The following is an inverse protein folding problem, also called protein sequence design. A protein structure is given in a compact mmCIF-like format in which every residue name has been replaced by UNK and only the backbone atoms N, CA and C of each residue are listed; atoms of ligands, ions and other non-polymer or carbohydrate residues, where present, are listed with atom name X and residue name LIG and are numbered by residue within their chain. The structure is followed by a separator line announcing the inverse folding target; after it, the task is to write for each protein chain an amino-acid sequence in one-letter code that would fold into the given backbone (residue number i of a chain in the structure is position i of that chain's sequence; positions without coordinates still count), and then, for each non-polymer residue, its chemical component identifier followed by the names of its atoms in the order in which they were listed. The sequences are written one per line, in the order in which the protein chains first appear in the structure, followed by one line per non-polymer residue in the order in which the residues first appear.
data_IF_095659830167
#
_entry.id   IF_095659830167
#
_cell.length_a   1.000
_cell.length_b   1.000
_cell.length_c   1.000
_cell.angle_alpha   90.00
_cell.angle_beta   90.00
_cell.angle_gamma   90.00
#
_symmetry.space_group_name_H-M   'P 1'
#
loop_
_entity.id
_entity.type
_entity.pdbx_description
1 polymer ?
#
# COMPACT_ATOMS: atom_id res chain seq x y z
N UNK A 1 -22.65 45.78 -24.29
CA UNK A 1 -22.67 46.14 -22.63
C UNK A 1 -24.63 46.34 -22.27
N UNK A 2 -24.99 46.27 -23.42
CA UNK A 2 -26.83 46.20 -23.20
C UNK A 2 -27.00 44.83 -22.76
N UNK A 3 -26.66 43.72 -23.53
CA UNK A 3 -27.05 42.17 -22.91
C UNK A 3 -26.73 41.99 -21.72
N UNK A 4 -25.05 42.27 -21.49
CA UNK A 4 -24.66 41.73 -20.01
C UNK A 4 -25.70 42.33 -19.08
N UNK A 5 -26.14 44.09 -18.99
CA UNK A 5 -26.98 44.31 -18.04
C UNK A 5 -28.37 43.86 -17.79
N UNK A 6 -28.50 43.17 -18.89
CA UNK A 6 -30.19 42.56 -18.89
C UNK A 6 -30.11 41.48 -18.06
N UNK A 7 -28.90 40.76 -18.66
CA UNK A 7 -28.58 38.95 -17.49
C UNK A 7 -28.18 39.64 -16.29
N UNK A 8 -28.17 40.26 -15.52
CA UNK A 8 -27.08 40.86 -14.32
C UNK A 8 -28.71 41.29 -13.92
N UNK A 9 -29.88 41.73 -14.24
CA UNK A 9 -31.28 42.17 -14.32
C UNK A 9 -32.48 40.97 -13.37
N UNK A 10 -31.94 40.46 -14.92
CA UNK A 10 -32.68 38.64 -14.27
C UNK A 10 -32.04 38.13 -13.51
N UNK A 11 -30.33 37.74 -12.92
CA UNK A 11 -30.00 37.49 -12.01
C UNK A 11 -31.00 37.71 -10.62
N UNK A 12 -30.89 39.22 -10.64
CA UNK A 12 -31.31 39.86 -9.38
C UNK A 12 -32.45 39.56 -9.19
N UNK A 13 -33.65 39.77 -10.27
CA UNK A 13 -34.92 39.38 -9.76
C UNK A 13 -35.35 37.62 -9.83
N UNK A 14 -34.54 36.84 -9.81
CA UNK A 14 -34.57 35.14 -9.83
C UNK A 14 -33.87 34.83 -8.32
N UNK A 15 -33.11 36.01 -8.09
CA UNK A 15 -32.43 35.92 -6.31
C UNK A 15 -33.50 36.51 -5.76
N UNK A 16 -34.05 38.00 -5.88
CA UNK A 16 -35.28 38.28 -4.82
C UNK A 16 -36.54 37.45 -4.65
N UNK A 17 -36.82 36.89 -5.81
CA UNK A 17 -37.80 36.07 -6.18
C UNK A 17 -37.17 34.94 -5.05
N UNK A 18 -36.79 33.79 -5.73
CA UNK A 18 -36.49 32.73 -4.46
C UNK A 18 -35.81 33.22 -2.79
N UNK A 19 -35.86 34.41 -2.79
CA UNK A 19 -35.58 34.83 -1.48
C UNK A 19 -36.77 34.78 -0.47
N UNK A 20 -37.97 35.31 -1.72
CA UNK A 20 -39.09 35.74 -1.12
C UNK A 20 -40.00 34.45 -0.75
N UNK A 21 -39.86 33.16 -1.49
CA UNK A 21 -40.42 32.26 -1.66
C UNK A 21 -40.15 31.65 -0.31
N UNK A 22 -38.30 31.54 -0.31
CA UNK A 22 -37.99 30.55 0.94
C UNK A 22 -38.65 31.34 2.12
N UNK A 23 -38.16 33.08 2.39
CA UNK A 23 -38.45 33.83 3.45
C UNK A 23 -39.35 33.71 4.10
N UNK A 24 -40.49 34.44 3.12
CA UNK A 24 -41.73 34.65 3.42
C UNK A 24 -42.80 33.49 3.33
N UNK A 25 -42.63 32.69 2.25
CA UNK A 25 -43.50 31.75 2.35
C UNK A 25 -43.33 30.23 2.65
N UNK A 26 -42.10 30.05 3.15
CA UNK A 26 -41.11 28.51 3.50
C UNK A 26 -41.23 27.70 2.81
N UNK A 27 -41.05 27.66 1.36
CA UNK A 27 -41.40 26.95 0.10
C UNK A 27 -40.03 27.01 -0.79
N UNK A 28 -39.37 26.18 -0.69
CA UNK A 28 -38.11 26.24 -1.73
C UNK A 28 -38.43 25.71 -2.93
N UNK A 29 -37.51 26.00 -4.18
CA UNK A 29 -37.78 26.26 -5.16
C UNK A 29 -38.15 24.82 -5.86
N UNK A 30 -38.05 23.70 -5.35
CA UNK A 30 -38.95 22.55 -6.02
C UNK A 30 -40.59 22.23 -4.53
N UNK A 31 -40.59 22.90 -4.08
CA UNK A 31 -41.44 23.10 -3.19
C UNK A 31 -40.99 22.38 -1.51
N UNK A 32 -40.26 21.43 -1.61
CA UNK A 32 -39.42 21.08 0.13
C UNK A 32 -39.01 22.32 1.24
N UNK A 33 -39.55 21.77 2.26
CA UNK A 33 -39.25 22.52 3.42
C UNK A 33 -37.63 22.60 3.45
N UNK A 34 -37.51 23.70 4.42
CA UNK A 34 -36.35 23.96 4.75
C UNK A 34 -35.08 22.86 4.90
N UNK A 35 -35.18 21.63 5.96
CA UNK A 35 -34.74 20.93 6.66
C UNK A 35 -35.22 19.30 5.73
N UNK A 36 -35.64 19.39 4.78
CA UNK A 36 -36.06 18.10 3.93
C UNK A 36 -34.90 17.86 2.89
N UNK A 37 -34.45 16.80 2.60
CA UNK A 37 -33.70 15.68 1.82
C UNK A 37 -34.43 15.31 0.61
N UNK A 38 -34.14 15.58 -0.84
CA UNK A 38 -34.73 14.69 -2.20
C UNK A 38 -34.49 13.00 -1.07
N UNK A 39 -35.41 12.35 -2.31
CA UNK A 39 -35.31 11.28 -2.35
C UNK A 39 -34.14 10.58 -2.49
N UNK A 40 -33.70 9.56 -1.82
CA UNK A 40 -32.23 8.53 -2.03
C UNK A 40 -32.56 7.39 -2.57
N UNK A 41 -31.98 7.20 -3.53
CA UNK A 41 -31.66 5.68 -3.95
C UNK A 41 -30.37 4.71 -3.61
N UNK A 42 -29.93 4.13 -3.81
CA UNK A 42 -28.57 3.21 -3.47
C UNK A 42 -28.69 2.01 -4.12
N UNK A 43 -27.39 1.70 -4.25
CA UNK A 43 -27.27 0.45 -5.66
C UNK A 43 -25.62 -0.22 -5.12
N UNK A 44 -25.44 -1.19 -4.77
CA UNK A 44 -24.12 -1.86 -4.68
C UNK A 44 -23.93 -2.85 -5.65
N UNK A 45 -22.78 -3.09 -6.46
CA UNK A 45 -22.55 -4.19 -7.46
C UNK A 45 -22.96 -4.05 -8.70
N UNK A 46 -23.59 -2.46 -9.17
CA UNK A 46 -24.06 -2.55 -10.18
C UNK A 46 -23.28 -2.88 -11.33
N UNK A 47 -21.74 -3.05 -11.55
CA UNK A 47 -21.03 -3.21 -12.19
C UNK A 47 -20.45 -4.87 -12.05
N UNK A 48 -20.18 -5.68 -12.90
CA UNK A 48 -19.84 -7.14 -12.13
C UNK A 48 -17.78 -7.39 -12.36
N UNK A 49 -17.40 -6.32 -13.58
CA UNK A 49 -15.91 -6.07 -12.81
C UNK A 49 -15.25 -5.50 -12.12
N UNK A 50 -15.33 -4.63 -11.65
CA UNK A 50 -14.63 -3.56 -10.46
C UNK A 50 -15.01 -4.68 -9.30
N UNK A 51 -13.76 -3.98 -8.12
CA UNK A 51 -13.48 -5.19 -7.06
C UNK A 51 -14.86 -4.96 -6.01
N UNK A 52 -15.47 -3.35 -6.28
CA UNK A 52 -16.61 -2.31 -5.39
C UNK A 52 -17.23 -2.12 -6.69
N UNK A 53 -18.33 -1.27 -6.25
CA UNK A 53 -18.56 -0.38 -7.49
C UNK A 53 -20.59 -0.48 -6.36
N UNK A 54 -20.89 1.19 -6.57
CA UNK A 54 -22.31 1.32 -6.58
C UNK A 54 -22.52 2.46 -6.90
N UNK A 55 -24.39 2.76 -7.03
CA UNK A 55 -24.75 4.11 -7.62
C UNK A 55 -25.20 4.43 -6.30
N UNK A 56 -25.27 6.20 -6.32
CA UNK A 56 -25.90 7.02 -5.33
C UNK A 56 -26.98 7.65 -6.08
N UNK A 57 -28.04 8.08 -5.66
CA UNK A 57 -28.68 8.79 -6.42
C UNK A 57 -29.62 9.75 -5.30
N UNK A 58 -29.51 11.45 -5.49
CA UNK A 58 -30.02 12.23 -4.23
C UNK A 58 -30.81 12.78 -5.20
N UNK A 59 -32.13 12.93 -5.24
CA UNK A 59 -33.11 13.12 -6.13
C UNK A 59 -32.81 13.54 -7.67
N UNK A 60 -32.40 14.54 -8.57
CA UNK A 60 -31.04 14.59 -9.86
C UNK A 60 -29.89 14.88 -9.77
N UNK A 61 -29.55 14.09 -8.68
CA UNK A 61 -27.72 14.16 -8.63
C UNK A 61 -27.59 12.54 -8.53
N UNK A 62 -26.50 11.97 -8.95
CA UNK A 62 -26.49 10.57 -9.82
C UNK A 62 -24.85 10.43 -9.42
N UNK A 63 -24.30 9.45 -8.45
CA UNK A 63 -22.80 8.88 -8.87
C UNK A 63 -22.75 7.51 -9.39
N UNK A 64 -21.59 7.14 -9.93
CA UNK A 64 -21.50 5.94 -9.88
C UNK A 64 -20.46 6.21 -9.29
N UNK A 65 -19.59 5.16 -8.27
CA UNK A 65 -18.36 5.03 -8.09
C UNK A 65 -18.05 2.99 -8.13
N UNK A 66 -16.75 3.40 -9.00
CA UNK A 66 -16.04 2.09 -8.80
C UNK A 66 -14.90 2.20 -7.72
N UNK A 67 -14.84 0.98 -6.88
CA UNK A 67 -12.88 0.51 -6.26
C UNK A 67 -12.61 -0.60 -6.92
N UNK A 68 -11.24 -0.33 -6.74
CA UNK A 68 -10.19 -1.02 -7.34
C UNK A 68 -9.48 -1.25 -5.97
N UNK A 69 -9.17 -2.49 -5.82
CA UNK A 69 -7.62 -2.77 -4.57
C UNK A 69 -6.47 -3.00 -5.69
N UNK A 70 -5.52 -2.25 -5.26
CA UNK A 70 -4.15 -3.00 -6.05
C UNK A 70 -3.26 -3.15 -5.02
N UNK A 71 -2.16 -3.67 -5.38
CA UNK A 71 -1.11 -3.95 -4.93
C UNK A 71 -0.15 -2.66 -3.94
N UNK A 72 0.83 -3.06 -3.21
CA UNK A 72 1.86 -1.72 -2.85
C UNK A 72 2.63 -1.23 -4.50
N UNK A 73 2.90 -2.07 -5.66
CA UNK A 73 3.32 -1.21 -6.64
C UNK A 73 2.87 -0.15 -7.35
N UNK A 74 1.25 -0.10 -7.03
CA UNK A 74 0.20 0.85 -7.36
C UNK A 74 -0.04 1.99 -6.41
N UNK A 75 0.91 1.70 -5.39
CA UNK A 75 1.23 3.63 -4.77
C UNK A 75 1.08 4.25 -5.30
N UNK A 76 0.42 5.55 -5.37
CA UNK A 76 1.32 6.83 -6.19
C UNK A 76 2.30 7.72 -5.88
N UNK A 77 3.16 7.58 -6.14
CA UNK A 77 4.17 8.46 -6.18
C UNK A 77 4.27 10.17 -6.07
N UNK A 78 3.97 11.01 -4.60
CA UNK A 78 3.78 12.04 -4.87
C UNK A 78 5.38 12.63 -4.43
N UNK A 79 5.88 13.08 -5.52
CA UNK A 79 7.35 13.93 -5.33
C UNK A 79 7.29 15.45 -5.38
N UNK A 80 7.01 15.89 -4.41
CA UNK A 80 7.12 17.57 -4.47
C UNK A 80 8.30 17.97 -3.94
N UNK A 81 8.15 19.32 -4.16
CA UNK A 81 9.85 19.73 -3.85
C UNK A 81 9.93 19.86 -2.32
N UNK A 82 8.88 19.82 -1.35
CA UNK A 82 9.57 19.33 0.04
C UNK A 82 9.32 18.34 0.38
N UNK A 83 8.59 17.32 -0.26
CA UNK A 83 7.95 16.02 0.22
C UNK A 83 7.90 15.33 -0.86
N UNK A 84 8.71 13.94 -0.22
CA UNK A 84 8.48 12.50 -0.89
C UNK A 84 7.55 11.40 -0.28
N UNK A 85 6.58 11.24 -0.90
CA UNK A 85 5.68 10.13 0.02
C UNK A 85 4.91 9.66 -1.22
N UNK A 86 4.54 8.11 -0.28
CA UNK A 86 3.62 7.49 -1.00
C UNK A 86 1.97 7.44 -0.39
N UNK A 87 1.17 7.53 -1.63
CA UNK A 87 -0.29 7.57 -1.20
C UNK A 87 -1.13 6.37 -1.63
N UNK A 88 -1.36 5.71 -0.79
CA UNK A 88 -2.27 4.43 -1.05
C UNK A 88 -4.27 4.58 -1.42
N UNK A 89 -4.11 5.51 -0.91
CA UNK A 89 -5.79 5.71 -1.10
C UNK A 89 -5.71 7.13 -1.88
N UNK A 90 -6.10 6.48 -3.58
CA UNK A 90 -6.79 7.47 -4.59
C UNK A 90 -8.10 8.05 -4.75
N UNK A 91 -8.03 9.03 -5.12
CA UNK A 91 -9.91 9.16 -5.26
C UNK A 91 -9.87 9.92 -7.03
N UNK A 92 -10.59 9.62 -7.75
CA UNK A 92 -10.53 10.23 -8.58
C UNK A 92 -11.96 11.33 -9.51
N UNK A 93 -12.60 11.99 -9.08
CA UNK A 93 -13.77 12.57 -9.74
C UNK A 93 -13.92 13.08 -11.16
N UNK A 94 -15.29 12.47 -11.49
CA UNK A 94 -15.14 13.06 -13.12
C UNK A 94 -16.61 13.49 -13.07
N UNK A 95 -16.33 14.85 -13.86
CA UNK A 95 -17.56 15.40 -13.79
C UNK A 95 -17.76 15.94 -15.49
N UNK A 96 -18.70 15.05 -16.32
CA UNK A 96 -18.41 15.25 -17.69
C UNK A 96 -19.61 16.30 -17.95
N UNK A 97 -20.28 17.23 -18.75
CA UNK A 97 -20.74 17.94 -19.80
C UNK A 97 -21.73 17.45 -19.45
N UNK A 98 -22.36 15.64 -19.82
CA UNK A 98 -23.84 15.62 -19.94
C UNK A 98 -24.20 15.06 -18.73
N UNK A 99 -23.41 15.50 -17.27
CA UNK A 99 -24.18 15.21 -16.03
C UNK A 99 -24.82 16.73 -15.90
N UNK A 100 -24.69 18.06 -16.28
CA UNK A 100 -25.31 19.19 -16.50
C UNK A 100 -26.42 19.23 -17.78
N UNK A 101 -26.29 18.31 -18.92
CA UNK A 101 -26.93 18.51 -19.81
C UNK A 101 -26.15 19.64 -20.74
N UNK A 102 -25.04 19.68 -20.73
CA UNK A 102 -24.03 20.78 -21.32
C UNK A 102 -23.95 19.79 -22.69
N UNK A 103 -23.77 20.40 -24.06
CA UNK A 103 -23.09 19.16 -24.99
C UNK A 103 -22.08 19.84 -25.97
N UNK A 104 -20.90 19.61 -24.74
CA UNK A 104 -19.26 20.50 -25.26
C UNK A 104 -18.59 19.27 -25.33
N UNK A 105 -17.25 18.95 -25.68
CA UNK A 105 -16.41 18.54 -25.77
C UNK A 105 -15.51 18.74 -24.19
N UNK A 106 -15.26 17.46 -23.76
CA UNK A 106 -14.57 17.09 -22.25
C UNK A 106 -12.84 17.84 -22.67
N UNK A 107 -12.31 18.52 -22.02
CA UNK A 107 -10.95 19.30 -21.83
C UNK A 107 -10.11 19.19 -20.81
N UNK A 108 -9.81 17.49 -20.35
CA UNK A 108 -9.22 17.08 -19.06
C UNK A 108 -10.21 17.57 -17.75
N UNK A 109 -8.88 17.42 -16.75
CA UNK A 109 -9.55 17.97 -15.48
C UNK A 109 -9.49 19.04 -15.04
N UNK A 110 -10.93 19.83 -14.89
CA UNK A 110 -10.55 21.54 -14.15
C UNK A 110 -10.69 21.18 -12.75
N UNK A 111 -10.14 22.99 -12.26
CA UNK A 111 -9.86 23.34 -11.01
C UNK A 111 -10.62 22.52 -10.37
N UNK A 112 -12.15 22.96 -10.41
CA UNK A 112 -13.52 22.29 -9.72
C UNK A 112 -13.74 21.20 -9.33
N UNK A 113 -13.20 20.19 -10.49
CA UNK A 113 -13.36 18.59 -10.38
C UNK A 113 -11.85 18.39 -8.99
N UNK A 114 -10.96 18.60 -9.17
CA UNK A 114 -10.00 18.50 -8.49
C UNK A 114 -10.19 19.26 -6.72
N UNK A 115 -10.97 20.08 -6.72
CA UNK A 115 -11.52 20.93 -5.16
C UNK A 115 -12.41 19.63 -4.69
N UNK A 116 -13.00 18.96 -5.58
CA UNK A 116 -13.87 18.36 -5.46
C UNK A 116 -13.73 17.24 -4.93
N UNK A 117 -13.09 16.27 -5.49
CA UNK A 117 -12.19 15.48 -5.54
C UNK A 117 -11.77 15.22 -3.80
N UNK A 118 -10.98 16.10 -3.95
CA UNK A 118 -10.04 16.48 -2.73
C UNK A 118 -10.72 16.10 -1.53
N UNK A 119 -12.14 17.13 -1.49
CA UNK A 119 -12.72 17.05 -0.80
C UNK A 119 -13.37 15.86 -0.32
N UNK A 120 -13.63 14.96 -0.93
CA UNK A 120 -14.42 13.94 -0.86
C UNK A 120 -12.90 12.20 -0.24
N UNK A 121 -11.66 12.63 -0.87
CA UNK A 121 -10.59 12.39 -0.47
C UNK A 121 -10.38 12.58 1.32
N UNK A 122 -10.82 13.70 1.32
CA UNK A 122 -10.16 13.51 2.70
C UNK A 122 -11.04 13.12 3.36
N UNK A 123 -12.30 13.49 3.06
CA UNK A 123 -13.50 12.84 3.85
C UNK A 123 -13.33 10.80 4.18
N UNK A 124 -12.69 10.52 3.10
CA UNK A 124 -12.75 8.91 3.22
C UNK A 124 -11.47 8.32 3.82
N UNK A 125 -10.20 9.32 3.66
CA UNK A 125 -8.80 8.62 3.60
C UNK A 125 -8.67 8.07 5.14
N UNK A 126 -8.98 8.58 6.52
CA UNK A 126 -9.31 8.61 7.64
C UNK A 126 -9.76 7.48 8.26
N UNK A 127 -10.95 6.99 7.23
CA UNK A 127 -11.53 5.49 7.51
C UNK A 127 -11.18 4.38 7.12
N UNK A 128 -9.87 4.37 6.46
CA UNK A 128 -9.35 2.93 5.67
C UNK A 128 -8.23 2.90 6.76
N UNK A 129 -8.39 2.03 7.58
CA UNK A 129 -7.22 1.00 8.44
C UNK A 129 -5.66 1.23 7.73
N UNK A 130 -4.66 1.90 8.31
CA UNK A 130 -3.30 1.48 7.70
C UNK A 130 -2.64 0.12 7.70
N UNK A 131 -3.63 -0.94 8.35
CA UNK A 131 -3.02 -2.43 8.14
C UNK A 131 -3.77 -2.65 7.50
N UNK A 132 -4.65 -2.06 6.37
CA UNK A 132 -5.07 -2.48 5.18
C UNK A 132 -3.98 -2.82 4.29
N UNK A 133 -4.64 -4.02 3.78
CA UNK A 133 -2.66 -4.24 3.06
C UNK A 133 -2.74 -3.98 1.29
N UNK A 134 -4.08 -3.18 0.77
CA UNK A 134 -4.26 -2.77 -0.22
C UNK A 134 -4.04 -1.19 -0.85
N UNK A 135 -3.72 -0.89 -1.62
CA UNK A 135 -3.83 0.02 -2.41
C UNK A 135 -5.24 0.26 -2.98
N UNK A 136 -6.22 1.44 -2.77
CA UNK A 136 -7.21 1.78 -2.70
C UNK A 136 -7.79 2.83 -4.08
N UNK A 137 -8.32 2.54 -4.79
CA UNK A 137 -8.34 3.65 -5.83
C UNK A 137 -10.11 3.64 -6.21
N UNK A 138 -10.68 4.70 -6.02
CA UNK A 138 -12.00 5.21 -5.92
C UNK A 138 -11.79 6.07 -7.53
N UNK A 139 -12.69 5.63 -8.15
CA UNK A 139 -13.75 6.54 -9.66
C UNK A 139 -14.60 7.00 -9.23
N UNK A 140 -15.24 8.61 -9.66
CA UNK A 140 -16.33 8.79 -9.29
C UNK A 140 -17.08 9.39 -10.04
N UNK A 141 -17.73 8.79 -11.37
CA UNK A 141 -18.20 9.46 -12.03
C UNK A 141 -19.44 9.58 -11.98
N UNK A 142 -19.79 11.16 -12.16
CA UNK A 142 -20.92 11.85 -12.23
C UNK A 142 -21.97 11.56 -13.37
N UNK A 143 -23.16 11.12 -13.22
CA UNK A 143 -24.08 10.80 -14.08
C UNK A 143 -24.94 11.83 -14.96
N UNK A 144 -25.57 12.33 -13.65
CA UNK A 144 -26.28 13.57 -13.37
C UNK A 144 -25.88 14.69 -11.70
N UNK A 145 -26.55 16.16 -12.21
CA UNK A 145 -25.85 16.88 -10.83
C UNK A 145 -26.68 18.14 -10.84
N UNK A 146 -27.87 18.35 -10.15
CA UNK A 146 -28.23 19.47 -9.77
C UNK A 146 -28.47 19.85 -8.48
N UNK A 147 -26.75 19.94 -8.00
CA UNK A 147 -26.47 20.53 -6.43
C UNK A 147 -25.80 19.31 -5.79
N UNK A 148 -24.24 19.66 -5.21
CA UNK A 148 -23.51 18.87 -3.97
C UNK A 148 -23.24 17.25 -4.78
N UNK A 149 -22.99 17.51 -6.26
CA UNK A 149 -22.32 16.15 -6.99
C UNK A 149 -21.24 15.18 -5.87
N UNK A 150 -20.13 16.68 -5.45
CA UNK A 150 -19.13 15.79 -4.42
C UNK A 150 -19.95 15.16 -3.05
N UNK A 151 -20.48 15.54 -2.99
CA UNK A 151 -21.59 14.83 -1.71
C UNK A 151 -22.31 12.97 -1.82
N UNK A 152 -22.66 13.21 -3.46
CA UNK A 152 -22.78 12.11 -3.92
C UNK A 152 -21.54 11.24 -3.97
N UNK A 153 -20.47 11.77 -4.24
CA UNK A 153 -19.42 10.92 -4.25
C UNK A 153 -18.93 10.48 -3.22
N UNK A 154 -18.70 11.01 -1.76
CA UNK A 154 -18.66 10.18 -0.41
C UNK A 154 -19.97 9.23 -0.25
N UNK A 155 -20.99 9.64 -0.32
CA UNK A 155 -21.63 8.40 -0.07
C UNK A 155 -21.60 7.51 -1.17
N UNK A 156 -21.75 7.37 -2.81
CA UNK A 156 -21.50 6.62 -3.37
C UNK A 156 -19.85 5.77 -3.15
N UNK A 157 -18.83 6.62 -2.83
CA UNK A 157 -17.55 6.21 -2.03
C UNK A 157 -17.41 4.98 -0.94
N UNK A 158 -18.30 5.80 0.00
CA UNK A 158 -18.59 4.48 1.58
C UNK A 158 -19.30 3.47 0.79
N UNK A 159 -20.38 3.65 0.17
CA UNK A 159 -20.78 2.11 -0.43
C UNK A 159 -19.96 1.02 -1.15
N UNK A 160 -19.39 1.94 -2.21
CA UNK A 160 -18.28 0.90 -3.06
C UNK A 160 -17.36 0.76 -2.34
N UNK A 161 -16.55 1.50 -1.17
CA UNK A 161 -15.30 0.47 -0.45
C UNK A 161 -16.29 -0.40 0.45
N UNK A 162 -17.12 -0.53 0.93
CA UNK A 162 -17.90 -1.55 1.90
C UNK A 162 -17.96 -2.54 0.90
N UNK A 163 -18.74 -2.45 -0.33
CA UNK A 163 -19.04 -3.16 -1.55
C UNK A 163 -17.69 -4.23 -1.75
N UNK A 164 -16.22 -3.35 -1.25
CA UNK A 164 -15.45 -3.95 -1.99
C UNK A 164 -14.51 -4.88 -0.93
N UNK A 165 -15.35 -5.10 0.36
CA UNK A 165 -14.97 -5.50 1.26
C UNK A 165 -13.34 -5.22 1.72
N UNK A 166 -13.34 -3.26 1.83
CA UNK A 166 -12.75 -2.98 2.75
C UNK A 166 -13.11 -2.46 3.75
N UNK A 167 -12.54 -3.00 5.42
CA UNK A 167 -12.82 -2.82 6.31
C UNK A 167 -12.91 -1.56 7.14
N UNK A 168 -13.51 -0.49 6.82
CA UNK A 168 -13.66 0.79 6.90
C UNK A 168 -13.90 1.06 8.47
N UNK A 169 -13.04 2.26 9.50
CA UNK A 169 -13.57 2.27 10.69
C UNK A 169 -14.65 2.72 10.75
N UNK A 170 -15.81 3.78 10.13
CA UNK A 170 -16.62 3.52 9.97
C UNK A 170 -17.26 4.06 8.76
N UNK A 171 -18.38 4.15 8.32
CA UNK A 171 -19.04 4.58 7.42
C UNK A 171 -19.21 6.11 7.14
N UNK A 172 -19.21 6.38 5.82
CA UNK A 172 -19.50 8.25 5.95
C UNK A 172 -20.58 8.81 5.47
N UNK A 173 -21.08 9.67 5.43
CA UNK A 173 -22.01 10.33 4.90
C UNK A 173 -21.61 11.81 4.54
N UNK A 174 -22.46 12.51 3.53
CA UNK A 174 -21.98 13.89 3.39
C UNK A 174 -23.30 14.21 3.18
N UNK A 175 -23.62 16.13 3.18
CA UNK A 175 -24.58 17.11 3.20
C UNK A 175 -24.00 17.97 2.60
N UNK A 176 -24.94 18.78 1.80
CA UNK A 176 -24.11 20.30 1.01
C UNK A 176 -25.59 20.70 1.88
N UNK A 177 -25.00 21.85 3.03
CA UNK A 177 -26.67 22.59 3.11
C UNK A 177 -26.23 24.87 2.71
N UNK A 178 -27.19 25.21 2.87
CA UNK A 178 -27.30 26.54 2.32
C UNK A 178 -27.63 27.90 2.94
N UNK A 179 -27.60 28.88 3.15
CA UNK A 179 -28.13 29.77 3.66
C UNK A 179 -28.97 30.76 2.70
N UNK A 180 -29.77 31.54 3.57
CA UNK A 180 -30.84 32.32 2.47
C UNK A 180 -30.76 33.64 3.82
N UNK A 181 -30.46 34.76 3.08
CA UNK A 181 -30.35 36.12 4.66
C UNK A 181 -30.75 37.24 3.64
N UNK A 182 -31.43 37.67 3.96
CA UNK A 182 -31.79 39.56 3.20
C UNK A 182 -30.50 40.21 4.15
N UNK A 183 -30.03 41.05 2.91
CA UNK A 183 -29.14 42.02 4.00
C UNK A 183 -29.75 42.84 4.81
N UNK A 184 -29.29 43.14 5.81
CA UNK A 184 -29.72 44.32 7.03
C UNK A 184 -30.84 43.68 7.76
N UNK A 185 -31.61 42.31 7.61
CA UNK A 185 -32.38 41.81 8.43
C UNK A 185 -31.99 40.63 9.44
N UNK A 186 -32.60 40.51 10.01
CA UNK A 186 -32.01 39.29 11.11
C UNK A 186 -32.99 37.95 10.09
N UNK A 187 -34.19 38.19 9.85
CA UNK A 187 -34.36 36.78 9.19
C UNK A 187 -33.91 36.01 7.70
N UNK A 188 -33.61 34.76 8.30
CA UNK A 188 -32.56 33.58 7.36
C UNK A 188 -33.33 31.81 7.74
N UNK A 189 -33.32 31.69 6.39
CA UNK A 189 -33.01 30.24 6.57
C UNK A 189 -32.23 29.25 5.83
N UNK A 190 -31.48 28.01 7.16
CA UNK A 190 -30.64 27.22 6.83
C UNK A 190 -31.41 26.19 5.63
N UNK A 191 -30.61 25.79 4.78
CA UNK A 191 -31.10 24.68 4.13
C UNK A 191 -30.32 23.34 4.05
N UNK A 192 -31.54 22.19 3.71
CA UNK A 192 -30.52 20.98 3.62
C UNK A 192 -30.85 21.00 2.33
N UNK A 193 -29.36 20.12 2.03
CA UNK A 193 -29.59 19.52 0.14
C UNK A 193 -29.95 20.01 -0.37
N UNK A 194 -28.99 21.21 -0.96
CA UNK A 194 -29.09 22.76 -1.53
C UNK A 194 -29.24 22.12 -3.31
N UNK A 195 -30.31 22.76 -4.10
CA UNK A 195 -29.93 22.59 -5.38
C UNK A 195 -28.54 23.64 -5.72
N UNK A 196 -28.34 22.91 -6.81
CA UNK A 196 -27.66 24.28 -7.92
C UNK A 196 -28.17 25.16 -7.84
N UNK A 197 -29.81 25.92 -8.21
CA UNK A 197 -29.94 27.69 -7.90
C UNK A 197 -29.77 27.61 -6.60
N UNK A 198 -30.05 26.92 -5.46
CA UNK A 198 -30.32 27.20 -4.62
C UNK A 198 -28.60 27.77 -3.70
N UNK A 199 -27.21 26.94 -4.30
CA UNK A 199 -26.20 26.75 -4.34
C UNK A 199 -25.68 28.76 -5.11
N UNK A 200 -26.15 28.64 -6.18
CA UNK A 200 -26.08 29.65 -7.11
C UNK A 200 -26.32 31.41 -6.63
N UNK A 201 -27.37 31.33 -6.08
CA UNK A 201 -28.31 32.63 -5.72
C UNK A 201 -28.03 32.38 -4.39
N UNK A 202 -27.95 31.44 -3.49
CA UNK A 202 -27.69 31.53 -2.19
C UNK A 202 -26.54 32.83 -1.83
N UNK A 203 -26.39 32.79 -0.27
CA UNK A 203 -25.36 33.18 0.19
C UNK A 203 -24.60 32.22 1.35
N UNK A 204 -24.60 31.11 1.34
CA UNK A 204 -23.36 29.96 1.48
C UNK A 204 -23.79 28.64 0.94
N UNK A 205 -22.73 27.98 0.64
CA UNK A 205 -22.59 26.66 0.35
C UNK A 205 -21.46 26.19 1.41
N UNK A 206 -22.37 25.41 2.01
CA UNK A 206 -21.24 25.01 3.25
C UNK A 206 -21.82 23.22 3.54
N UNK A 207 -20.80 22.55 2.92
CA UNK A 207 -20.26 21.28 2.87
C UNK A 207 -19.57 20.25 3.71
N UNK A 208 -20.28 19.51 4.52
CA UNK A 208 -20.15 18.51 5.53
C UNK A 208 -20.52 16.77 5.39
N UNK A 209 -18.71 16.48 5.87
CA UNK A 209 -18.86 14.85 5.81
C UNK A 209 -18.69 14.77 6.85
N UNK A 210 -19.25 13.38 7.45
CA UNK A 210 -18.77 12.67 8.58
C UNK A 210 -19.30 11.37 8.66
N UNK A 211 -18.57 10.99 10.14
CA UNK A 211 -20.11 9.15 10.64
C UNK A 211 -20.54 9.81 11.16
N UNK A 212 -21.33 8.74 12.05
CA UNK A 212 -22.08 8.79 13.18
C UNK A 212 -21.44 9.55 14.22
N UNK A 213 -20.06 9.62 14.20
CA UNK A 213 -19.56 9.96 15.89
C UNK A 213 -19.01 11.74 15.94
N UNK A 214 -18.91 12.18 14.21
CA UNK A 214 -18.14 13.32 14.01
C UNK A 214 -17.74 13.37 12.70
N UNK A 215 -17.34 14.62 12.40
CA UNK A 215 -17.05 15.15 11.08
C UNK A 215 -15.73 14.67 10.54
N UNK A 216 -15.47 14.43 9.04
CA UNK A 216 -14.27 13.81 8.85
C UNK A 216 -14.29 14.84 7.57
N UNK A 217 -14.68 15.81 6.96
CA UNK A 217 -14.24 16.86 6.29
C UNK A 217 -15.17 17.81 6.04
N UNK A 218 -14.96 19.43 6.09
CA UNK A 218 -15.76 20.29 5.74
C UNK A 218 -15.18 21.47 4.60
N UNK A 219 -16.31 21.80 3.62
CA UNK A 219 -16.20 23.07 2.88
C UNK A 219 -16.88 23.85 3.19
N UNK A 220 -16.54 25.39 3.41
CA UNK A 220 -17.05 26.35 3.08
C UNK A 220 -17.39 27.33 1.60
N UNK A 221 -18.19 27.64 1.29
CA UNK A 221 -17.77 28.95 0.51
C UNK A 221 -19.26 29.92 0.85
N UNK A 222 -18.33 31.34 1.13
CA UNK A 222 -19.53 32.37 1.49
C UNK A 222 -19.60 33.36 0.99
N UNK A 223 -20.62 33.69 0.80
CA UNK A 223 -21.22 35.00 -0.73
C UNK A 223 -21.79 36.05 0.08
N UNK A 224 -21.61 36.34 1.54
CA UNK A 224 -21.93 37.73 2.29
C UNK A 224 -20.99 38.34 2.95
N UNK A 225 -21.05 39.28 4.11
CA UNK A 225 -20.26 39.74 4.73
C UNK A 225 -19.60 39.00 6.51
N UNK A 226 -19.95 37.74 6.26
CA UNK A 226 -20.13 37.18 7.59
C UNK A 226 -21.19 36.26 8.23
N UNK A 227 -20.72 35.62 9.00
CA UNK A 227 -21.89 34.21 9.57
C UNK A 227 -21.79 34.89 11.16
N UNK A 228 -23.07 34.79 11.64
CA UNK A 228 -23.40 34.75 13.09
C UNK A 228 -22.91 32.92 13.59
N UNK A 229 -21.92 33.26 14.87
CA UNK A 229 -22.40 31.91 15.51
C UNK A 229 -23.43 30.95 16.21
N UNK A 230 -24.23 31.87 15.88
CA UNK A 230 -25.94 31.09 16.22
C UNK A 230 -26.63 30.59 14.68
N UNK A 231 -26.26 31.21 13.38
CA UNK A 231 -26.59 30.86 12.17
C UNK A 231 -25.61 29.31 11.58
N UNK A 232 -24.12 29.60 12.52
CA UNK A 232 -22.94 28.56 11.88
C UNK A 232 -23.63 27.25 12.68
N UNK A 233 -24.24 27.43 13.99
CA UNK A 233 -24.50 26.41 15.03
C UNK A 233 -25.62 25.49 14.66
N UNK A 234 -26.70 26.23 14.05
CA UNK A 234 -27.86 25.63 12.99
C UNK A 234 -27.57 24.86 12.00
N UNK A 235 -26.65 25.45 11.11
CA UNK A 235 -26.75 24.94 10.07
C UNK A 235 -25.76 23.28 10.96
N UNK A 236 -24.64 23.68 11.67
CA UNK A 236 -23.98 22.02 11.93
C UNK A 236 -25.07 21.41 12.73
N UNK A 237 -25.97 21.76 13.11
CA UNK A 237 -27.46 21.11 14.00
C UNK A 237 -28.02 20.64 12.72
N UNK A 238 -28.26 20.94 11.92
CA UNK A 238 -29.13 20.70 10.80
C UNK A 238 -28.52 19.38 9.72
N UNK A 239 -27.43 19.92 9.35
CA UNK A 239 -26.13 19.04 8.79
C UNK A 239 -26.43 17.86 9.76
N UNK A 240 -25.92 17.81 10.65
CA UNK A 240 -25.79 16.74 11.60
C UNK A 240 -27.29 15.40 11.59
N UNK A 241 -28.08 16.37 11.77
CA UNK A 241 -29.55 15.82 11.44
C UNK A 241 -29.77 15.10 9.55
N UNK A 242 -29.06 15.80 9.00
CA UNK A 242 -29.21 15.60 7.30
C UNK A 242 -28.40 14.24 7.24
N UNK A 243 -27.38 14.46 7.85
CA UNK A 243 -25.85 13.13 7.92
C UNK A 243 -26.88 12.06 8.27
N UNK A 244 -27.10 12.08 9.69
CA UNK A 244 -27.68 10.79 10.08
C UNK A 244 -28.70 9.95 9.32
N UNK A 245 -29.90 10.60 8.61
CA UNK A 245 -30.68 10.35 7.52
C UNK A 245 -29.81 9.82 6.23
N UNK A 246 -28.87 10.11 6.06
CA UNK A 246 -28.34 9.84 4.59
C UNK A 246 -27.40 8.77 4.97
N UNK A 247 -26.98 8.54 6.05
CA UNK A 247 -26.42 7.10 6.33
C UNK A 247 -27.09 5.84 6.66
N UNK A 248 -28.34 6.54 7.42
CA UNK A 248 -29.37 5.35 7.46
C UNK A 248 -29.61 4.99 6.30
N UNK A 249 -29.94 5.53 4.90
CA UNK A 249 -30.22 4.93 3.80
C UNK A 249 -29.16 3.92 2.74
N UNK A 250 -28.29 4.58 3.45
CA UNK A 250 -26.26 3.79 3.11
C UNK A 250 -26.57 2.74 3.68
N UNK A 251 -26.82 2.56 5.33
CA UNK A 251 -26.76 1.61 5.93
C UNK A 251 -28.04 0.14 5.84
N UNK A 252 -29.27 0.99 5.15
CA UNK A 252 -30.69 0.41 4.59
C UNK A 252 -30.07 -0.64 3.26
N UNK A 253 -28.62 -0.24 2.61
CA UNK A 253 -28.35 -0.82 1.19
C UNK A 253 -27.14 -2.23 1.40
N UNK A 254 -26.21 -1.51 2.57
CA UNK A 254 -25.32 -2.11 2.95
C UNK A 254 -24.36 -1.54 4.22
N UNK A 255 -24.52 -2.37 5.42
CA UNK A 255 -24.58 -1.96 6.81
C UNK A 255 -22.64 -2.43 7.06
N UNK A 256 -21.97 -3.32 6.64
CA UNK A 256 -21.04 -4.06 6.63
C UNK A 256 -20.58 -4.35 5.32
N UNK A 257 -18.56 -4.29 5.64
CA UNK A 257 -18.13 -4.39 4.78
C UNK A 257 -18.20 -6.02 4.06
N UNK A 258 -18.18 -6.76 2.46
CA UNK A 258 -18.57 -7.72 2.40
C UNK A 258 -17.12 -8.70 3.10
N UNK A 259 -17.56 -9.85 3.51
CA UNK A 259 -16.61 -10.69 4.29
C UNK A 259 -15.55 -11.46 3.18
N UNK A 260 -16.31 -11.55 1.87
CA UNK A 260 -15.29 -11.85 0.74
C UNK A 260 -15.46 -11.27 -0.13
N UNK A 261 -13.84 -10.84 -0.57
CA UNK A 261 -13.06 -10.65 -1.78
C UNK A 261 -13.63 -10.83 -3.39
N UNK A 262 -14.15 -10.15 -4.07
CA UNK A 262 -14.72 -10.47 -5.38
C UNK A 262 -13.57 -11.40 -5.85
N UNK A 263 -13.68 -12.68 -6.41
CA UNK A 263 -12.51 -13.15 -7.04
C UNK A 263 -11.69 -12.85 -8.15
N UNK A 264 -11.83 -11.80 -8.81
CA UNK A 264 -10.90 -10.94 -9.38
C UNK A 264 -9.91 -10.19 -8.73
N UNK A 265 -10.39 -10.23 -7.10
CA UNK A 265 -9.51 -9.22 -6.36
C UNK A 265 -7.84 -9.54 -5.97
N UNK A 266 -6.83 -9.10 -6.92
CA UNK A 266 -5.50 -9.99 -6.19
C UNK A 266 -5.26 -10.27 -4.67
N UNK A 267 -5.35 -11.31 -4.00
CA UNK A 267 -4.82 -12.31 -2.99
C UNK A 267 -3.44 -11.52 -2.39
N UNK A 268 -3.52 -10.91 -1.23
CA UNK A 268 -2.17 -10.65 -0.65
C UNK A 268 -2.12 -11.21 0.87
N UNK A 269 -0.92 -12.20 0.55
CA UNK A 269 -0.62 -12.70 1.87
C UNK A 269 0.67 -11.87 2.69
N UNK A 270 1.16 -11.11 4.14
CA UNK A 270 1.87 -10.71 4.44
C UNK A 270 2.48 -11.41 5.86
N UNK A 271 3.83 -11.13 5.52
CA UNK A 271 4.71 -12.07 6.86
C UNK A 271 5.96 -11.34 7.18
N UNK A 272 6.54 -12.06 8.08
CA UNK A 272 8.03 -11.34 8.68
C UNK A 272 9.02 -12.14 8.47
N UNK A 273 9.96 -11.78 7.57
CA UNK A 273 11.22 -12.76 7.67
C UNK A 273 12.55 -12.08 9.18
N UNK A 274 13.30 -12.79 9.37
CA UNK A 274 14.32 -12.17 10.10
C UNK A 274 15.31 -10.89 8.86
N UNK A 275 15.77 -9.53 9.01
CA UNK A 275 16.45 -8.57 8.56
C UNK A 275 17.70 -9.31 7.21
N UNK A 276 18.34 -10.24 8.15
CA UNK A 276 19.35 -11.23 7.73
C UNK A 276 19.32 -11.74 6.80
N UNK A 277 17.99 -12.43 6.35
CA UNK A 277 17.11 -13.14 5.35
C UNK A 277 17.01 -12.08 4.22
N UNK A 278 16.72 -11.01 4.14
CA UNK A 278 16.31 -9.85 3.00
C UNK A 278 17.10 -10.02 2.12
N UNK A 279 18.51 -9.77 2.05
CA UNK A 279 19.28 -10.08 0.97
C UNK A 279 19.60 -11.75 0.36
N UNK A 280 19.17 -12.25 0.96
CA UNK A 280 19.43 -13.78 0.71
C UNK A 280 17.82 -13.92 -0.42
N UNK A 281 16.52 -13.72 0.01
CA UNK A 281 15.73 -13.67 -0.67
C UNK A 281 15.50 -12.92 -2.13
N UNK A 282 16.56 -11.33 -1.83
CA UNK A 282 16.36 -10.84 -2.85
C UNK A 282 17.47 -11.43 -3.79
N UNK A 283 18.34 -12.09 -3.77
CA UNK A 283 19.44 -12.71 -3.98
C UNK A 283 20.54 -11.67 -4.85
N UNK A 284 21.41 -11.60 -5.41
CA UNK A 284 22.67 -10.76 -6.51
C UNK A 284 22.01 -10.57 -7.72
N UNK A 285 21.56 -8.93 -7.63
CA UNK A 285 20.96 -8.08 -8.29
C UNK A 285 19.70 -8.09 -8.61
N UNK A 286 19.09 -8.81 -7.79
CA UNK A 286 17.23 -9.04 -7.48
C UNK A 286 16.86 -10.48 -8.29
N UNK A 287 18.22 -11.70 -8.70
CA UNK A 287 18.06 -12.84 -9.41
C UNK A 287 17.01 -13.97 -9.14
N UNK A 288 17.12 -13.90 -7.27
CA UNK A 288 16.55 -14.89 -7.11
C UNK A 288 14.79 -14.92 -6.82
N UNK A 289 14.66 -13.01 -6.62
CA UNK A 289 12.95 -12.36 -6.40
C UNK A 289 12.20 -12.94 -7.77
N UNK A 290 13.10 -12.18 -9.07
CA UNK A 290 12.77 -12.64 -9.97
C UNK A 290 12.20 -14.01 -10.33
N UNK A 291 13.40 -14.75 -9.88
CA UNK A 291 13.04 -16.21 -10.19
C UNK A 291 11.54 -16.97 -9.54
N UNK A 292 11.75 -16.23 -8.34
CA UNK A 292 10.49 -17.02 -7.65
C UNK A 292 9.14 -15.96 -8.59
N UNK A 293 9.39 -15.44 -8.75
CA UNK A 293 7.88 -14.31 -9.43
C UNK A 293 7.64 -14.98 -10.74
N UNK A 294 8.36 -15.35 -11.68
CA UNK A 294 8.20 -16.46 -12.52
C UNK A 294 7.61 -17.62 -12.66
N UNK A 295 8.13 -18.26 -11.73
CA UNK A 295 7.98 -19.33 -11.19
C UNK A 295 6.61 -20.00 -10.78
N UNK A 296 6.45 -18.75 -9.66
CA UNK A 296 4.99 -18.70 -9.03
C UNK A 296 3.85 -17.99 -9.95
N UNK A 297 4.27 -17.33 -10.70
CA UNK A 297 3.04 -16.34 -11.53
C UNK A 297 2.71 -15.16 -10.25
N UNK A 298 3.05 -15.28 -9.09
CA UNK A 298 3.13 -14.40 -7.98
C UNK A 298 4.07 -12.90 -8.27
N UNK A 299 3.66 -11.99 -7.58
CA UNK A 299 4.26 -10.72 -7.16
C UNK A 299 4.93 -10.74 -5.91
N UNK A 300 6.51 -10.49 -5.63
CA UNK A 300 6.68 -10.37 -4.05
C UNK A 300 7.49 -8.87 -4.01
N UNK A 301 6.57 -8.22 -2.99
CA UNK A 301 7.40 -7.27 -2.33
C UNK A 301 8.22 -7.64 -1.06
N UNK A 302 9.25 -6.74 -0.62
CA UNK A 302 10.14 -7.20 0.73
C UNK A 302 10.54 -5.76 0.87
N UNK A 303 9.82 -5.28 2.29
CA UNK A 303 10.29 -3.70 2.98
C UNK A 303 10.82 -4.39 4.72
N UNK A 304 11.84 -3.53 4.14
CA UNK A 304 12.97 -3.17 5.80
C UNK A 304 11.84 -2.30 6.65
N UNK A 305 11.44 -2.33 7.53
CA UNK A 305 10.44 -2.02 8.93
C UNK A 305 11.22 -2.24 10.24
N UNK A 306 11.43 -1.32 11.06
CA UNK A 306 11.88 -1.95 12.44
C UNK A 306 13.11 -2.58 12.39
N UNK A 307 13.83 -3.04 11.53
CA UNK A 307 14.70 -4.64 11.78
C UNK A 307 14.37 -5.89 11.25
N UNK A 308 13.42 -6.13 11.00
CA UNK A 308 12.78 -7.08 9.88
C UNK A 308 12.00 -6.80 8.36
N UNK A 309 12.05 -7.70 7.95
CA UNK A 309 11.98 -7.60 6.36
C UNK A 309 10.84 -8.22 6.27
N UNK A 310 9.48 -7.48 5.73
CA UNK A 310 8.33 -7.22 5.58
C UNK A 310 7.81 -8.04 4.21
N UNK A 311 7.46 -8.98 4.47
CA UNK A 311 7.51 -9.57 2.86
C UNK A 311 5.78 -9.64 2.82
N UNK A 312 5.53 -8.75 1.14
CA UNK A 312 4.32 -9.62 0.68
C UNK A 312 3.76 -9.82 -1.02
N UNK A 313 3.20 -10.90 -0.37
CA UNK A 313 3.36 -11.63 -1.71
C UNK A 313 1.42 -11.24 -2.20
N UNK A 314 1.75 -11.05 -3.84
CA UNK A 314 0.08 -11.06 -4.44
C UNK A 314 -0.27 -11.66 -5.90
N UNK A 315 -0.88 -12.63 -5.65
CA UNK A 315 -1.15 -13.43 -6.75
C UNK A 315 -2.71 -13.37 -6.96
N UNK A 316 -3.30 -13.47 -8.28
CA UNK A 316 -4.86 -14.00 -8.72
C UNK A 316 -5.26 -14.74 -7.59
N UNK A 317 -4.37 -16.18 -7.83
CA UNK A 317 -4.85 -17.46 -7.20
C UNK A 317 -4.32 -17.76 -6.09
N UNK A 318 -4.81 -18.50 -5.03
CA UNK A 318 -4.20 -19.11 -3.94
C UNK A 318 -2.70 -20.03 -4.33
N UNK A 319 -2.55 -20.75 -4.81
CA UNK A 319 -1.79 -21.70 -5.50
C UNK A 319 -0.63 -20.98 -5.45
N UNK A 320 -0.35 -19.95 -6.37
CA UNK A 320 0.59 -19.25 -6.89
C UNK A 320 1.18 -18.25 -5.98
N UNK A 321 0.06 -18.11 -4.62
CA UNK A 321 0.56 -17.23 -3.31
C UNK A 321 1.34 -18.26 -2.32
N UNK A 322 0.54 -19.57 -2.33
CA UNK A 322 1.49 -20.55 -1.81
C UNK A 322 2.54 -21.32 -2.21
N UNK A 323 2.82 -21.11 -3.15
CA UNK A 323 4.17 -21.52 -4.01
C UNK A 323 5.25 -21.15 -4.27
N UNK A 324 4.94 -19.25 -3.74
CA UNK A 324 6.14 -18.23 -3.26
C UNK A 324 6.32 -18.38 -2.46
N UNK A 325 5.65 -18.53 -1.30
CA UNK A 325 5.94 -18.15 0.43
C UNK A 325 6.37 -19.88 0.66
N UNK A 326 6.26 -20.61 -0.25
CA UNK A 326 7.03 -21.97 0.23
C UNK A 326 8.15 -21.66 -0.24
N UNK A 327 8.97 -21.00 -1.49
CA UNK A 327 10.10 -21.29 -1.98
C UNK A 327 10.77 -19.99 -0.62
N UNK A 328 10.04 -19.09 -0.14
CA UNK A 328 10.50 -17.92 0.91
C UNK A 328 10.88 -18.55 1.89
N UNK A 329 10.27 -19.49 2.33
CA UNK A 329 10.38 -20.42 3.44
C UNK A 329 11.27 -21.34 3.44
N UNK A 330 11.76 -21.75 2.39
CA UNK A 330 12.91 -22.54 2.42
C UNK A 330 14.01 -21.54 2.22
N UNK A 331 14.11 -20.43 1.57
CA UNK A 331 15.20 -19.88 2.06
C UNK A 331 15.59 -19.37 3.43
N UNK A 332 14.62 -19.32 4.19
CA UNK A 332 14.78 -18.15 5.75
C UNK A 332 14.66 -19.67 6.58
N UNK A 333 14.14 -20.88 6.59
CA UNK A 333 14.17 -22.00 7.34
C UNK A 333 15.77 -21.97 7.93
N UNK A 334 15.69 -21.99 9.08
CA UNK A 334 17.04 -22.26 10.24
C UNK A 334 17.00 -23.76 10.22
N UNK A 335 18.18 -24.56 10.05
CA UNK A 335 18.11 -25.70 10.44
C UNK A 335 18.18 -25.93 11.49
N UNK A 336 17.53 -26.92 12.14
CA UNK A 336 17.28 -27.23 13.59
C UNK A 336 18.18 -28.47 14.31
N UNK A 337 18.96 -28.31 14.76
CA UNK A 337 19.61 -29.74 15.84
C UNK A 337 18.57 -30.91 16.32
N UNK A 338 19.16 -31.74 15.68
CA UNK A 338 18.40 -32.93 15.66
C UNK A 338 16.90 -33.33 14.74
N UNK A 339 16.71 -32.63 13.81
CA UNK A 339 16.06 -32.95 12.73
C UNK A 339 16.69 -33.61 11.75
N UNK A 340 16.23 -34.54 11.15
CA UNK A 340 16.47 -35.19 10.19
C UNK A 340 15.64 -34.13 8.68
N UNK A 341 16.95 -34.36 7.65
CA UNK A 341 16.94 -33.64 6.41
C UNK A 341 16.94 -34.48 5.26
N UNK A 342 16.13 -34.28 4.15
CA UNK A 342 16.85 -35.01 3.20
C UNK A 342 17.56 -34.19 1.72
N UNK A 343 18.74 -33.94 1.83
CA UNK A 343 19.77 -33.26 1.57
C UNK A 343 20.11 -33.84 0.19
N UNK A 344 20.86 -33.21 -0.75
CA UNK A 344 21.69 -33.30 -1.93
C UNK A 344 22.97 -33.04 -2.06
N UNK A 345 23.88 -34.16 -2.34
CA UNK A 345 25.28 -34.26 -2.47
C UNK A 345 25.60 -33.33 -3.16
N UNK A 346 26.08 -32.22 -3.15
CA UNK A 346 27.02 -31.02 -3.90
C UNK A 346 28.19 -31.64 -4.06
N UNK A 347 29.05 -31.93 -3.49
CA UNK A 347 30.37 -32.18 -4.08
C UNK A 347 31.11 -33.06 -2.94
N UNK A 348 31.72 -34.05 -3.39
CA UNK A 348 32.76 -35.44 -2.53
C UNK A 348 34.29 -34.76 -2.47
N UNK A 349 34.15 -34.93 -1.32
CA UNK A 349 35.98 -34.63 -0.66
C UNK A 349 36.48 -36.25 0.02
N UNK A 350 38.06 -36.26 -0.10
CA UNK A 350 38.03 -37.16 1.10
C UNK A 350 38.32 -37.80 1.69
N UNK A 351 37.68 -36.89 2.60
CA UNK A 351 37.61 -36.34 3.92
C UNK A 351 35.60 -36.33 4.55
N UNK A 352 34.78 -36.52 3.72
CA UNK A 352 33.85 -36.37 3.30
C UNK A 352 32.66 -35.91 2.72
N UNK A 353 31.60 -35.86 2.31
CA UNK A 353 30.61 -34.79 1.25
C UNK A 353 29.93 -33.71 1.72
N UNK A 354 29.64 -32.76 1.13
CA UNK A 354 29.42 -31.94 1.80
C UNK A 354 27.70 -31.79 1.04
N UNK A 355 26.80 -31.99 1.93
CA UNK A 355 25.38 -31.87 1.51
C UNK A 355 24.64 -30.88 1.76
N UNK A 356 23.28 -30.15 0.71
CA UNK A 356 22.46 -29.04 0.94
C UNK A 356 21.64 -29.94 1.28
N UNK A 357 20.98 -29.75 2.95
CA UNK A 357 20.03 -29.74 3.65
C UNK A 357 19.07 -28.53 3.39
N UNK A 358 18.92 -27.48 3.02
CA UNK A 358 18.15 -26.44 2.40
C UNK A 358 18.95 -25.80 1.42
N UNK A 359 17.99 -25.09 1.05
CA UNK A 359 18.38 -23.83 -0.25
C UNK A 359 19.33 -22.98 0.32
N UNK A 360 20.72 -23.56 -0.39
CA UNK A 360 22.25 -22.15 -0.27
C UNK A 360 22.73 -22.75 1.39
N UNK A 361 22.20 -23.57 1.61
CA UNK A 361 22.91 -23.99 3.07
C UNK A 361 23.16 -25.77 3.34
N UNK A 362 25.10 -25.82 3.04
CA UNK A 362 25.39 -26.84 2.77
C UNK A 362 26.27 -27.47 4.05
N UNK A 363 26.00 -28.58 4.44
CA UNK A 363 26.47 -29.20 5.66
C UNK A 363 27.74 -30.49 5.48
N UNK A 364 28.52 -30.59 6.33
CA UNK A 364 29.66 -31.47 6.11
C UNK A 364 29.05 -32.64 6.78
N UNK A 365 28.87 -33.99 5.91
CA UNK A 365 28.64 -35.22 5.97
C UNK A 365 30.35 -36.45 6.44
N UNK A 366 30.98 -35.90 7.44
CA UNK A 366 32.03 -36.81 7.44
C UNK A 366 31.69 -37.87 7.51
N UNK A 367 33.42 -38.74 6.55
CA UNK A 367 33.11 -40.13 6.30
C UNK A 367 32.79 -41.33 6.95
N UNK A 368 33.19 -40.49 8.42
CA UNK A 368 32.77 -41.51 9.46
C UNK A 368 31.29 -41.38 10.22
N UNK A 369 30.66 -40.56 9.69
CA UNK A 369 28.87 -40.38 10.40
C UNK A 369 28.50 -40.78 8.54
N UNK A 370 28.97 -41.54 7.47
CA UNK A 370 27.83 -41.67 6.74
C UNK A 370 27.49 -43.61 7.14
N UNK A 371 28.20 -44.54 7.42
CA UNK A 371 28.03 -45.66 7.82
C UNK A 371 28.69 -45.72 9.10
N UNK A 372 27.80 -47.16 9.46
CA UNK A 372 28.95 -47.86 10.66
C UNK A 372 29.76 -48.68 10.26
N UNK A 373 30.19 -48.81 8.95
CA UNK A 373 30.77 -49.79 8.55
C UNK A 373 32.36 -48.91 8.42
N UNK A 374 33.54 -48.70 8.55
CA UNK A 374 34.80 -48.50 8.15
C UNK A 374 34.93 -48.17 6.36
N UNK A 375 34.61 -46.73 5.89
CA UNK A 375 34.42 -46.57 4.43
C UNK A 375 36.20 -45.69 4.03
N UNK A 376 36.99 -46.66 3.53
CA UNK A 376 38.50 -45.64 2.90
C UNK A 376 37.98 -44.28 1.98
N UNK A 377 36.63 -44.53 1.08
CA UNK A 377 36.35 -43.65 0.36
C UNK A 377 34.81 -43.49 0.40
N UNK A 378 34.24 -42.21 0.34
CA UNK A 378 32.44 -41.79 0.19
C UNK A 378 32.22 -42.77 -1.17
N UNK A 379 32.96 -42.68 -2.10
CA UNK A 379 32.54 -43.60 -3.42
C UNK A 379 32.21 -45.31 -3.32
N UNK A 380 33.03 -45.91 -1.84
CA UNK A 380 32.64 -46.89 -1.19
C UNK A 380 30.87 -47.08 -0.72
N UNK A 381 30.62 -46.47 -0.25
CA UNK A 381 29.10 -46.10 0.45
C UNK A 381 28.15 -46.17 -1.07
N UNK A 382 28.60 -46.36 -2.66
CA UNK A 382 28.08 -45.95 -3.39
C UNK A 382 26.90 -44.62 -3.54
N UNK A 383 27.56 -43.16 -3.38
CA UNK A 383 27.18 -42.10 -2.90
C UNK A 383 28.00 -41.03 -4.29
N UNK A 384 27.36 -40.39 -5.33
CA UNK A 384 27.54 -39.33 -6.20
C UNK A 384 27.04 -38.50 -5.94
N UNK A 385 27.42 -37.18 -6.43
CA UNK A 385 27.09 -36.07 -6.45
C UNK A 385 25.49 -36.16 -7.56
N UNK A 386 25.30 -34.96 -6.76
CA UNK A 386 23.78 -35.06 -7.04
C UNK A 386 22.66 -36.35 -6.32
N UNK A 387 23.00 -37.19 -5.73
CA UNK A 387 22.39 -37.99 -4.79
C UNK A 387 21.73 -37.60 -4.00
N UNK A 388 20.33 -38.08 -3.46
CA UNK A 388 19.61 -37.59 -2.47
C UNK A 388 20.06 -38.39 -0.78
N UNK A 389 20.44 -38.20 0.04
CA UNK A 389 20.72 -38.90 1.24
C UNK A 389 19.89 -38.11 2.74
N UNK A 390 19.49 -39.27 3.47
CA UNK A 390 18.67 -38.26 4.50
C UNK A 390 19.86 -38.29 5.66
N UNK A 391 19.99 -37.05 6.14
CA UNK A 391 20.99 -36.83 7.11
C UNK A 391 19.94 -35.92 8.51
N UNK A 392 20.56 -36.18 9.56
CA UNK A 392 20.26 -35.87 10.76
C UNK A 392 21.45 -34.57 11.06
N UNK A 393 21.33 -33.48 11.24
CA UNK A 393 21.73 -32.07 11.94
C UNK A 393 22.18 -32.92 13.08
N UNK A 394 23.17 -32.73 13.28
CA UNK A 394 24.03 -33.29 14.97
C UNK A 394 24.64 -32.15 15.66
N UNK A 395 25.24 -30.70 14.91
CA UNK A 395 25.31 -29.59 15.83
C UNK A 395 25.80 -28.66 14.84
N UNK A 396 25.87 -26.98 14.99
CA UNK A 396 25.92 -26.28 14.52
C UNK A 396 27.49 -25.68 15.12
N UNK A 397 28.80 -25.41 14.42
CA UNK A 397 29.71 -25.21 14.88
C UNK A 397 29.73 -23.57 15.62
N UNK A 398 29.65 -23.00 16.50
CA UNK A 398 29.63 -21.49 17.04
C UNK A 398 30.58 -20.96 16.19
N UNK A 399 31.29 -21.08 16.07
CA UNK A 399 32.72 -20.43 15.29
C UNK A 399 32.60 -20.19 13.92
N UNK A 400 32.16 -21.24 13.19
CA UNK A 400 32.39 -21.51 11.72
C UNK A 400 31.20 -21.11 11.20
N UNK A 401 30.07 -21.51 12.22
CA UNK A 401 28.82 -21.33 11.71
C UNK A 401 28.33 -22.90 10.48
N UNK A 402 29.18 -23.80 10.51
CA UNK A 402 28.83 -25.22 9.61
C UNK A 402 28.06 -26.07 10.51
N UNK A 403 27.02 -26.06 9.12
CA UNK A 403 26.91 -27.66 9.86
C UNK A 403 27.27 -29.20 9.88
N UNK A 404 26.97 -30.26 11.10
CA UNK A 404 27.26 -31.09 11.17
C UNK A 404 26.49 -31.97 11.30
N UNK A 405 26.49 -33.11 9.94
CA UNK A 405 25.42 -33.63 9.69
C UNK A 405 25.86 -35.42 10.07
N UNK A 406 25.18 -36.02 10.10
CA UNK A 406 25.53 -37.55 10.21
C UNK A 406 24.57 -38.21 9.60
N UNK A 407 24.34 -39.36 8.36
CA UNK A 407 23.75 -40.45 8.08
C UNK A 407 24.00 -41.42 9.15
N UNK A 408 24.97 -42.01 9.55
CA UNK A 408 25.04 -43.10 10.54
C UNK A 408 23.90 -43.23 11.77
N UNK A 409 23.19 -42.04 12.18
CA UNK A 409 22.63 -42.13 13.51
C UNK A 409 21.14 -42.74 12.51
N UNK A 410 20.98 -42.92 11.60
CA UNK A 410 19.44 -43.11 10.99
C UNK A 410 19.58 -44.23 10.98
N UNK A 411 20.76 -45.07 10.38
CA UNK A 411 20.63 -46.39 9.99
C UNK A 411 21.00 -47.25 11.53
N UNK A 412 20.14 -48.45 11.87
CA UNK A 412 20.42 -49.47 12.80
C UNK A 412 21.93 -49.75 13.48
N UNK A 413 22.50 -49.91 14.48
CA UNK A 413 23.54 -50.34 14.97
C UNK A 413 23.55 -51.76 14.46
N UNK A 414 24.89 -52.09 13.97
CA UNK A 414 24.77 -53.90 13.98
C UNK A 414 25.34 -54.06 14.94
N UNK A 415 24.59 -55.44 15.43
CA UNK A 415 25.39 -56.28 16.55
C UNK A 415 26.69 -56.42 16.79
N UNK A 416 27.22 -56.48 15.83
CA UNK A 416 28.73 -57.05 15.69
C UNK A 416 29.67 -55.63 16.17
N UNK A 417 28.95 -54.32 16.02
CA UNK A 417 29.59 -52.97 16.20
C UNK A 417 30.67 -53.03 17.84
N UNK A 418 32.07 -52.84 17.18
CA UNK A 418 33.06 -52.94 18.87
C UNK A 418 32.94 -51.22 19.11
N UNK A 419 32.88 -50.54 20.22
CA UNK A 419 32.93 -49.42 19.75
C UNK A 419 34.09 -49.10 20.74
N UNK A 420 35.39 -48.82 19.39
CA UNK A 420 36.86 -48.63 20.09
C UNK A 420 37.29 -47.20 20.77
N UNK A 421 37.38 -47.31 22.06
CA UNK A 421 37.66 -46.21 22.96
C UNK A 421 38.50 -45.37 22.11
N UNK A 422 38.02 -44.10 21.59
CA UNK A 422 39.01 -42.75 21.56
C UNK A 422 40.18 -42.28 21.90
N UNK A 423 41.35 -43.15 21.69
CA UNK A 423 42.73 -42.91 22.52
C UNK A 423 42.90 -41.52 22.88
N UNK A 424 42.85 -40.61 24.24
CA UNK A 424 43.27 -39.18 24.06
C UNK A 424 44.11 -38.46 23.52
N UNK A 425 43.74 -37.70 22.35
CA UNK A 425 45.07 -36.66 22.14
C UNK A 425 46.22 -36.48 22.55
N UNK A 426 47.10 -37.26 22.32
CA UNK A 426 48.56 -37.04 23.56
C UNK A 426 48.91 -35.36 23.23
N UNK A 427 49.41 -35.17 24.49
CA UNK A 427 50.36 -33.79 24.84
C UNK A 427 51.35 -34.00 23.37
N UNK A 428 51.00 -32.85 22.65
CA UNK A 428 51.99 -31.94 21.56
C UNK A 428 53.11 -31.51 22.79
N UNK A 429 53.95 -32.61 22.21
CA UNK A 429 55.42 -32.63 22.24
C UNK A 429 55.76 -30.94 22.29
N UNK A 430 56.43 -30.07 22.72
CA UNK A 430 57.33 -28.92 22.70
C UNK A 430 58.20 -28.87 21.70
N UNK A 431 57.74 -28.43 20.34
CA UNK A 431 58.66 -28.18 19.58
C UNK A 431 60.14 -26.97 20.07
N UNK A 432 61.36 -27.23 20.29
CA UNK A 432 62.42 -27.10 20.93
C UNK A 432 62.18 -25.05 20.21
N UNK A 433 62.30 -24.42 21.00
CA UNK A 433 62.55 -23.22 20.41
C UNK A 433 63.83 -22.66 19.18
N UNK A 434 63.34 -21.97 18.63
CA UNK A 434 64.56 -20.84 17.55
C UNK A 434 64.70 -20.15 17.49
N UNK A 435 66.20 -19.84 18.21
CA UNK A 435 66.63 -18.66 18.67
C UNK A 435 65.89 -17.39 17.36
N UNK A 436 65.76 -16.18 18.10
CA UNK A 436 65.79 -14.91 18.16
C UNK A 436 65.99 -14.24 16.60
N UNK A 437 65.16 -14.16 15.73
CA UNK A 437 65.97 -13.71 14.14
C UNK A 437 65.69 -11.70 14.58
N UNK A 438 66.19 -11.05 16.13
CA UNK A 438 66.24 -9.74 15.84
C UNK A 438 67.80 -9.16 15.73
N UNK A 439 68.49 -9.53 14.75
CA UNK A 439 70.13 -9.15 14.49
C UNK A 439 70.01 -9.63 13.18
N UNK A 440 69.55 -8.34 12.04
CA UNK A 440 69.73 -8.71 10.85
C UNK A 440 68.91 -7.59 10.21
N UNK A 441 68.88 -6.25 10.49
CA UNK A 441 68.24 -5.56 9.68
C UNK A 441 68.89 -4.19 9.82
N UNK A 442 69.78 -4.20 9.44
CA UNK A 442 70.41 -2.60 8.70
C UNK A 442 71.64 -3.35 7.69
N UNK A 443 71.08 -2.79 6.23
CA UNK A 443 71.78 -2.38 4.96
C UNK A 443 71.59 -2.85 4.12
N UNK A 444 70.95 -1.79 2.95
CA UNK A 444 70.33 -1.68 1.92
C UNK A 444 68.43 -1.09 1.93
N UNK A 445 68.71 0.11 1.99
CA UNK A 445 67.70 1.02 0.94
C UNK A 445 68.41 1.15 -0.25
N UNK A 446 67.64 0.79 -1.31
CA UNK A 446 67.55 1.82 -2.55
C UNK A 446 66.55 2.85 -2.60
N UNK A 447 67.14 3.82 -3.11
CA UNK A 447 66.08 5.44 -3.12
C UNK A 447 64.81 4.84 -4.36
N UNK A 448 64.12 5.79 -3.75
CA UNK A 448 62.59 6.03 -4.53
C UNK A 448 62.69 7.01 -5.73
N UNK A 449 62.56 6.01 -6.73
CA UNK A 449 62.14 6.47 -8.21
C UNK A 449 60.52 6.23 -8.21
N UNK A 450 59.73 7.53 -9.23
CA UNK A 450 58.61 7.68 -9.36
C UNK A 450 57.91 6.73 -10.15
N UNK A 451 57.08 6.13 -9.85
CA UNK A 451 55.84 5.35 -10.16
C UNK A 451 54.79 6.12 -10.26
N UNK A 452 54.53 6.52 -12.09
CA UNK A 452 53.30 7.18 -12.38
C UNK A 452 51.92 5.64 -12.44
N UNK A 453 51.27 6.36 -11.85
CA UNK A 453 49.77 5.45 -11.77
C UNK A 453 48.86 6.14 -13.06
N UNK A 454 48.40 5.22 -13.89
CA UNK A 454 47.68 5.75 -15.05
C UNK A 454 46.37 5.56 -14.80
N UNK A 455 45.39 5.64 -13.64
CA UNK A 455 43.67 5.45 -13.40
C UNK A 455 43.97 6.45 -12.74
N UNK A 456 44.16 7.83 -12.23
CA UNK A 456 44.13 9.01 -11.32
C UNK A 456 42.53 9.54 -12.31
N UNK A 457 41.83 9.52 -11.44
CA UNK A 457 40.80 10.59 -12.04
C UNK A 457 41.09 12.22 -12.24
N UNK A 458 40.85 12.77 -13.32
CA UNK A 458 41.05 14.20 -13.22
C UNK A 458 40.29 14.96 -12.74
N UNK A 459 40.62 16.05 -12.35
CA UNK A 459 40.02 17.12 -11.18
C UNK A 459 39.14 18.28 -12.38
N UNK A 460 37.81 18.46 -11.87
CA UNK A 460 36.82 19.52 -12.59
C UNK A 460 37.40 20.87 -12.85
N UNK A 461 37.80 21.41 -13.98
CA UNK A 461 37.87 22.70 -14.28
C UNK A 461 36.66 23.50 -14.07
N UNK A 462 37.05 24.81 -13.45
CA UNK A 462 36.19 25.60 -12.87
C UNK A 462 36.03 26.77 -13.96
N UNK A 463 34.47 26.83 -14.39
CA UNK A 463 33.98 27.20 -14.99
C UNK A 463 33.28 28.25 -14.63
N UNK A 464 34.25 29.81 -14.47
CA UNK A 464 34.08 31.22 -14.35
C UNK A 464 34.63 32.01 -16.06
N UNK A 465 34.05 32.40 -16.53
CA UNK A 465 34.22 33.39 -17.07
C UNK A 465 33.89 33.43 -18.35
N UNK A 466 32.48 34.18 -18.39
CA UNK A 466 32.14 35.10 -20.00
C UNK A 466 30.45 35.59 -19.89
N UNK A 467 29.88 36.26 -18.84
CA UNK A 467 29.06 37.12 -19.38
C UNK A 467 29.57 38.20 -20.59
N UNK A 468 29.01 38.08 -21.76
CA UNK A 468 28.78 38.92 -22.60
C UNK A 468 27.16 39.28 -22.73
N UNK A 469 26.93 40.61 -22.84
CA UNK A 469 25.41 41.35 -23.52
C UNK A 469 25.54 40.97 -24.88
N UNK A 470 24.73 40.87 -25.63
CA UNK A 470 23.85 41.31 -26.52
C UNK A 470 22.72 40.51 -27.25
N UNK A 471 21.64 40.93 -27.10
CA UNK A 471 19.92 41.30 -28.23
C UNK A 471 19.26 40.17 -28.10
N UNK A 472 18.54 40.49 -28.01
CA UNK A 472 16.67 40.21 -28.50
C UNK A 472 15.93 39.16 -27.81
#
# INVERSE_FOLDING_TARGET
LRSRGLGDVYKRQERDAMRRCILDEGKRLDGRKTDEIRPIWCEVSPLPMPHGSSIFTRGETQSLTTCTLGTKLDEKLVDDVLDRSYQRFLLHYNFPPFSTGEAKAQRGVGRREIGHGHLAWRALKGQIPEEFPYTVRLVSQILESNGSSSMATVCAGTLALLDAGVPMKKPVSGIAMGLIKNPGEEKYAVLSDILGDEDHLGDMDFKTTGTKDGLTATQMDIKCDGLSFEILEKALMQAKAGRDYILGKLNETISEPRAELKPQVPRIEAFEIPKEFIGAVIGPGGKIIQQMQEESGATITIDEVDGVGKVQVSAPNKDSIQKAIAKIKAIVAIPEVGEVYEGTIRSIMPYGCFVEILPGKDGLLHISEIDWKRLETVEEAGLHEGDKINVKLMEIDPKTGKYKLSHRVLIPKPDDYVERERRPRGERRQRPERPNREQRRFEHRPSREEYHDPLAPKEPKDFNDSLDHDNF
#
